data_IF_836284898162
#
_entry.id   IF_836284898162
#
_cell.length_a   1.000
_cell.length_b   1.000
_cell.length_c   1.000
_cell.angle_alpha   90.00
_cell.angle_beta   90.00
_cell.angle_gamma   90.00
#
_symmetry.space_group_name_H-M   'P 1'
#
loop_
_entity.id
_entity.type
_entity.pdbx_description
1 polymer ?
#
# COMPACT_ATOMS: atom_id res chain seq x y z
N UNK A 1 -9.14 4.59 12.00
CA UNK A 1 -10.76 5.10 11.63
C UNK A 1 -11.21 5.28 12.12
N UNK A 2 -11.71 7.02 12.78
CA UNK A 2 -12.67 7.08 14.15
C UNK A 2 -14.33 7.58 13.11
N UNK A 3 -13.86 7.49 12.21
CA UNK A 3 -15.74 7.39 11.57
C UNK A 3 -16.44 6.01 11.30
N UNK A 4 -15.91 4.92 11.55
CA UNK A 4 -16.15 4.00 11.70
C UNK A 4 -15.91 3.07 12.68
N UNK A 5 -17.05 2.61 13.26
CA UNK A 5 -17.48 1.54 14.98
C UNK A 5 -16.64 0.61 14.03
N UNK A 6 -15.81 -0.10 15.39
CA UNK A 6 -15.84 -1.81 15.63
C UNK A 6 -17.04 -2.38 15.91
N UNK A 7 -17.47 -3.61 15.07
CA UNK A 7 -18.57 -4.38 15.74
C UNK A 7 -18.38 -5.64 15.34
N UNK A 8 -18.02 -6.63 15.74
CA UNK A 8 -17.58 -8.08 15.74
C UNK A 8 -16.10 -8.41 14.68
N UNK A 9 -15.31 -7.58 15.48
CA UNK A 9 -14.34 -7.31 14.92
C UNK A 9 -14.24 -7.09 13.34
N UNK A 10 -14.86 -6.50 13.04
CA UNK A 10 -15.46 -5.22 11.55
C UNK A 10 -15.50 -4.39 11.62
N UNK A 11 -15.20 -3.14 10.90
CA UNK A 11 -15.51 -1.54 10.90
C UNK A 11 -17.01 -1.00 10.07
N UNK A 12 -17.75 -1.20 10.79
CA UNK A 12 -19.47 -1.00 10.36
C UNK A 12 -19.56 -0.34 9.01
N UNK A 13 -18.37 0.91 8.88
CA UNK A 13 -18.81 1.53 7.70
C UNK A 13 -17.50 0.89 6.43
N UNK A 14 -17.98 0.68 5.56
CA UNK A 14 -17.24 -0.21 4.51
C UNK A 14 -16.34 0.82 3.85
N UNK A 15 -17.65 2.54 3.15
CA UNK A 15 -16.65 3.74 2.78
C UNK A 15 -15.62 4.15 3.38
N UNK A 16 -15.50 4.04 4.90
CA UNK A 16 -14.52 5.11 5.52
C UNK A 16 -13.03 3.70 5.39
N UNK A 17 -13.25 2.67 5.10
CA UNK A 17 -12.60 1.49 5.16
C UNK A 17 -11.70 1.71 3.74
N UNK A 18 -12.40 1.93 2.42
CA UNK A 18 -12.10 1.96 1.07
C UNK A 18 -11.47 3.18 0.89
N UNK A 19 -11.83 4.32 1.38
CA UNK A 19 -11.39 5.45 1.32
C UNK A 19 -9.57 5.87 1.62
N UNK A 20 -9.60 4.86 3.20
CA UNK A 20 -8.55 4.88 4.09
C UNK A 20 -7.40 4.03 3.66
N UNK A 21 -7.81 3.13 3.21
CA UNK A 21 -6.63 1.69 2.23
C UNK A 21 -6.47 2.27 0.76
N UNK A 22 -7.21 3.14 0.29
CA UNK A 22 -6.81 3.73 -0.93
C UNK A 22 -5.84 4.52 -0.35
N UNK A 23 -6.07 5.68 0.51
CA UNK A 23 -4.53 6.90 0.99
C UNK A 23 -3.80 5.77 1.01
N UNK A 24 -3.53 4.87 1.60
CA UNK A 24 -2.60 4.93 2.26
C UNK A 24 -1.56 3.82 1.52
N UNK A 25 -2.82 2.94 0.16
CA UNK A 25 -1.80 2.53 -0.93
C UNK A 25 -0.91 3.55 -1.45
N UNK A 26 -1.95 4.73 -1.88
CA UNK A 26 -1.04 5.58 -2.36
C UNK A 26 0.01 6.22 -1.67
N UNK A 27 0.18 6.33 -0.62
CA UNK A 27 1.49 6.85 -0.19
C UNK A 27 2.23 5.44 0.06
N UNK A 28 1.85 4.46 -0.10
CA UNK A 28 3.20 3.54 0.14
C UNK A 28 3.87 3.54 -1.54
N UNK A 29 2.92 3.80 -1.99
CA UNK A 29 3.33 3.91 -3.74
C UNK A 29 4.06 5.24 -3.89
N UNK A 30 3.86 6.41 -3.28
CA UNK A 30 4.57 7.86 -3.23
C UNK A 30 6.17 7.67 -2.90
N UNK A 31 5.82 6.71 -1.50
CA UNK A 31 7.31 6.22 -1.49
C UNK A 31 8.39 5.77 -1.78
N UNK A 32 7.57 4.39 -2.46
CA UNK A 32 8.38 3.65 -3.38
C UNK A 32 9.04 4.75 -4.50
N UNK A 33 8.27 5.35 -5.56
CA UNK A 33 8.28 6.09 -6.29
C UNK A 33 10.20 7.40 -6.04
N UNK A 34 9.51 8.42 -5.04
CA UNK A 34 10.62 9.34 -4.51
C UNK A 34 11.81 8.34 -4.39
N UNK A 35 11.76 7.28 -3.09
CA UNK A 35 13.16 6.08 -3.33
C UNK A 35 13.47 5.68 -4.43
N UNK A 36 12.82 5.38 -5.68
CA UNK A 36 13.66 5.11 -7.35
C UNK A 36 14.05 6.38 -8.11
N UNK A 37 13.52 7.62 -7.52
CA UNK A 37 14.19 9.33 -8.17
C UNK A 37 15.55 9.47 -7.27
N UNK A 38 15.20 8.99 -6.06
CA UNK A 38 16.80 9.31 -5.07
C UNK A 38 17.33 8.67 -5.13
N UNK A 39 17.75 7.32 -5.76
CA UNK A 39 18.55 6.20 -6.27
C UNK A 39 18.54 5.87 -7.13
N UNK A 40 18.26 7.02 -8.45
CA UNK A 40 18.72 7.33 -9.65
C UNK A 40 18.48 6.28 -10.63
N UNK A 41 17.39 5.70 -9.86
CA UNK A 41 16.59 4.82 -10.58
C UNK A 41 15.74 6.08 -11.61
N UNK A 42 16.28 5.80 -13.27
CA UNK A 42 15.31 6.41 -14.32
C UNK A 42 14.03 5.65 -13.96
N UNK A 43 12.96 6.62 -13.60
CA UNK A 43 11.23 6.45 -13.97
C UNK A 43 11.07 6.82 -14.93
N UNK A 44 10.75 6.37 -16.15
CA UNK A 44 9.80 6.87 -17.47
C UNK A 44 8.90 8.48 -16.93
N UNK A 45 9.43 8.45 -18.19
CA UNK A 45 8.19 10.51 -17.93
C UNK A 45 6.75 9.81 -17.37
N UNK A 46 6.06 9.00 -17.48
CA UNK A 46 4.94 8.70 -16.84
C UNK A 46 5.08 7.43 -15.58
N UNK A 47 5.21 7.70 -14.08
CA UNK A 47 5.24 6.33 -13.11
C UNK A 47 4.13 5.34 -13.53
N UNK A 48 4.90 4.27 -13.48
CA UNK A 48 3.84 2.95 -13.43
C UNK A 48 2.44 2.76 -12.89
N UNK A 49 1.57 2.23 -13.19
CA UNK A 49 0.13 2.85 -12.91
C UNK A 49 -0.52 1.09 -12.40
N UNK A 50 -0.19 0.01 -12.78
CA UNK A 50 0.21 -1.67 -12.52
C UNK A 50 0.66 -1.58 -11.30
N UNK A 51 0.07 -2.92 -10.51
CA UNK A 51 1.17 -3.89 -9.91
C UNK A 51 2.38 -4.50 -10.18
N UNK A 52 2.29 -5.03 -11.94
CA UNK A 52 3.60 -5.29 -12.31
C UNK A 52 4.46 -4.39 -12.55
N UNK A 53 4.08 -2.82 -13.14
CA UNK A 53 4.82 -1.98 -13.27
C UNK A 53 5.53 -1.45 -12.38
N UNK A 54 4.63 -1.16 -10.85
CA UNK A 54 5.32 -1.29 -9.51
C UNK A 54 6.41 -2.21 -9.06
N UNK A 55 6.03 -3.42 -9.33
CA UNK A 55 7.21 -4.54 -9.04
C UNK A 55 7.88 -4.75 -10.30
N UNK A 56 8.04 -4.18 -11.08
CA UNK A 56 9.13 -4.16 -12.00
C UNK A 56 10.17 -2.81 -11.87
N UNK A 57 9.88 -2.04 -11.10
CA UNK A 57 10.49 -0.60 -10.60
C UNK A 57 11.19 -1.21 -9.43
N UNK A 58 10.44 -1.80 -8.65
CA UNK A 58 11.22 -2.84 -7.19
C UNK A 58 12.22 -3.52 -7.65
N UNK A 59 12.35 -4.40 -8.44
CA UNK A 59 13.68 -5.10 -9.11
C UNK A 59 14.86 -4.73 -8.86
N UNK A 60 14.68 -3.11 -9.57
CA UNK A 60 15.63 -2.30 -9.47
C UNK A 60 16.43 -1.61 -8.49
N UNK A 61 15.43 -1.68 -7.17
CA UNK A 61 15.73 -1.12 -6.17
C UNK A 61 16.81 -1.84 -5.22
N UNK A 62 17.64 -1.15 -4.58
CA UNK A 62 18.05 -1.93 -3.35
C UNK A 62 16.98 -2.43 -2.32
N UNK A 63 17.17 -3.39 -1.98
CA UNK A 63 16.29 -4.34 -0.67
C UNK A 63 14.82 -4.46 -1.36
N UNK A 64 15.12 -4.81 -2.73
CA UNK A 64 14.10 -5.50 -3.37
C UNK A 64 12.96 -6.47 -2.92
N UNK A 65 14.03 -7.82 -2.40
CA UNK A 65 13.08 -8.80 -1.70
C UNK A 65 11.95 -8.61 -0.76
N UNK A 66 12.60 -7.68 0.44
CA UNK A 66 11.78 -6.85 1.46
C UNK A 66 10.69 -6.23 1.08
N UNK A 67 10.81 -5.02 -0.03
CA UNK A 67 10.29 -4.47 -0.59
C UNK A 67 9.00 -5.16 -1.00
N UNK A 68 9.09 -5.93 -2.00
CA UNK A 68 8.31 -6.67 -2.91
C UNK A 68 7.29 -7.26 -2.14
N UNK A 69 7.70 -7.79 -0.75
CA UNK A 69 6.72 -8.89 -0.08
C UNK A 69 5.57 -7.55 0.74
N UNK A 70 6.61 -6.51 1.08
CA UNK A 70 5.48 -5.94 1.79
C UNK A 70 5.06 -5.21 0.49
N UNK A 71 4.91 -4.55 -0.31
CA UNK A 71 3.73 -4.17 -1.61
C UNK A 71 3.44 -4.71 -1.71
N UNK A 72 3.41 -6.20 -2.13
CA UNK A 72 2.31 -7.44 -2.54
C UNK A 72 1.51 -7.33 -1.41
N UNK A 73 1.91 -7.38 -0.34
CA UNK A 73 0.80 -7.34 0.86
C UNK A 73 -0.57 -6.25 1.20
N UNK A 74 0.13 -4.83 0.80
CA UNK A 74 0.08 -3.84 0.72
C UNK A 74 -1.31 -3.51 -0.29
N UNK A 75 -0.92 -3.93 -1.63
CA UNK A 75 -1.66 -4.03 -2.88
C UNK A 75 -2.86 -4.97 -2.31
N UNK A 76 -2.38 -6.46 -2.44
CA UNK A 76 -3.76 -7.57 -1.60
C UNK A 76 -4.65 -6.93 -1.06
N UNK A 77 -3.92 -5.90 0.47
CA UNK A 77 -5.12 -6.23 1.37
C UNK A 77 -5.70 -4.93 1.36
N UNK A 78 -4.89 -3.81 0.67
CA UNK A 78 -5.34 -2.34 1.03
C UNK A 78 -5.92 -1.85 -0.60
N UNK A 79 -5.39 -2.24 -2.12
CA UNK A 79 -6.07 -1.64 -2.60
C UNK A 79 -6.92 -2.99 -3.26
N UNK A 80 -6.45 -4.32 -3.42
CA UNK A 80 -7.63 -5.04 -3.88
C UNK A 80 -8.85 -5.46 -2.58
N UNK A 81 -8.79 -5.80 -1.73
CA UNK A 81 -9.36 -5.72 -0.33
C UNK A 81 -9.94 -4.62 -0.05
N UNK A 82 -9.42 -3.72 0.57
CA UNK A 82 -10.31 -2.55 1.48
C UNK A 82 -10.66 -1.36 0.60
N UNK A 83 -9.90 -1.47 -0.22
CA UNK A 83 -10.47 -0.36 -1.82
C UNK A 83 -11.29 -1.00 -2.29
N UNK A 84 -10.99 -2.13 -3.46
CA UNK A 84 -12.34 -2.56 -4.47
C UNK A 84 -13.01 -3.18 -3.47
N UNK A 85 -13.07 -4.33 -3.09
CA UNK A 85 -13.83 -5.36 -2.29
C UNK A 85 -14.09 -4.84 -1.12
N UNK A 86 -13.95 -3.79 -0.51
CA UNK A 86 -14.24 -2.89 0.77
C UNK A 86 -14.32 -4.29 1.76
N UNK A 87 -13.49 -4.96 1.97
CA UNK A 87 -13.47 -5.82 3.32
C UNK A 87 -13.31 -4.99 4.62
N UNK A 88 -13.79 -5.22 5.35
CA UNK A 88 -13.99 -4.71 6.79
C UNK A 88 -13.55 -5.47 8.38
N UNK A 89 -13.13 -6.27 8.10
CA UNK A 89 -11.65 -7.54 8.85
C UNK A 89 -11.04 -6.25 9.56
N UNK A 90 -11.29 -5.90 10.58
CA UNK A 90 -10.08 -5.15 11.80
C UNK A 90 -8.73 -5.48 11.38
N UNK A 91 -8.61 -6.89 11.92
CA UNK A 91 -6.88 -7.20 11.95
C UNK A 91 -6.87 -7.17 10.29
N UNK A 92 -7.42 -7.77 9.70
CA UNK A 92 -6.43 -8.00 8.27
C UNK A 92 -6.58 -6.10 7.55
N UNK A 93 -7.13 -5.18 7.93
CA UNK A 93 -6.93 -4.07 7.92
C UNK A 93 -6.08 -3.20 8.41
N UNK A 94 -5.56 -3.63 9.45
CA UNK A 94 -4.71 -3.56 10.29
C UNK A 94 -3.39 -3.87 9.89
N UNK A 95 -3.39 -4.71 9.51
CA UNK A 95 -2.04 -5.63 9.51
C UNK A 95 -1.07 -4.97 7.78
N UNK A 96 -2.76 -4.35 6.64
CA UNK A 96 -2.35 -3.79 5.40
C UNK A 96 -1.25 -2.15 5.57
N UNK A 97 -2.09 -1.95 6.53
CA UNK A 97 -1.36 -0.42 7.53
C UNK A 97 0.04 -0.57 8.07
N UNK A 98 0.14 -1.57 8.84
CA UNK A 98 1.06 -1.61 9.45
C UNK A 98 2.47 -1.89 8.41
N UNK A 99 1.99 -2.93 7.09
CA UNK A 99 3.03 -3.26 5.82
C UNK A 99 3.39 -1.80 5.35
N UNK A 100 2.07 -0.95 4.82
CA UNK A 100 2.11 0.34 4.20
C UNK A 100 3.20 1.30 5.28
N UNK A 101 2.76 0.93 6.37
CA UNK A 101 3.79 2.30 7.43
C UNK A 101 5.40 1.59 7.54
N UNK A 102 4.97 0.23 7.37
CA UNK A 102 7.03 -0.41 7.10
C UNK A 102 7.66 0.39 6.43
N UNK A 103 6.47 0.49 4.65
CA UNK A 103 7.49 0.95 3.68
C UNK A 103 8.13 2.59 3.94
N UNK A 104 7.02 3.05 4.44
CA UNK A 104 7.48 4.44 4.52
C UNK A 104 8.57 4.45 5.49
N UNK A 105 8.82 4.26 6.51
CA UNK A 105 10.05 4.04 6.99
C UNK A 105 11.45 3.05 6.55
N UNK A 106 10.93 2.64 5.98
CA UNK A 106 12.16 1.57 5.35
C UNK A 106 12.43 1.89 4.27
N UNK A 107 11.78 3.12 3.21
CA UNK A 107 12.30 4.17 2.54
C UNK A 107 12.82 5.56 2.38
N UNK A 108 11.91 5.99 3.79
CA UNK A 108 12.04 7.81 4.44
C UNK A 108 13.22 7.26 4.99
#
# INVERSE_FOLDING_TARGET
MRKSAIEAEHYHDAKYVSEASGMAYLAALKAIFDYAERSGTKIKRDRPKSYEGVSHLIDNLPQRNKLHHKFKSVYDILHVGGYYNQFTNVKVIKEGFKEAEDILKMLN
#
